data_IF_290165333246
#
_entry.id   IF_290165333246
#
_cell.length_a   1.000
_cell.length_b   1.000
_cell.length_c   1.000
_cell.angle_alpha   90.00
_cell.angle_beta   90.00
_cell.angle_gamma   90.00
#
_symmetry.space_group_name_H-M   'P 1'
#
loop_
_entity.id
_entity.type
_entity.pdbx_description
1 polymer ?
#
# COMPACT_ATOMS: atom_id res chain seq x y z
N UNK A 1 -10.32 -9.03 -12.12
CA UNK A 1 -8.74 -9.12 -12.46
C UNK A 1 -8.53 -8.22 -13.27
N UNK A 2 -7.53 -7.07 -13.21
CA UNK A 2 -7.38 -6.33 -14.57
C UNK A 2 -5.80 -6.69 -14.59
N UNK A 3 -6.23 -6.35 -16.16
CA UNK A 3 -4.85 -6.71 -17.39
C UNK A 3 -3.79 -6.24 -17.09
N UNK A 4 -3.56 -5.10 -16.34
CA UNK A 4 -2.34 -4.16 -15.81
C UNK A 4 -1.88 -5.19 -14.79
N UNK A 5 -1.91 -5.92 -14.03
CA UNK A 5 -1.73 -6.64 -12.81
C UNK A 5 -0.51 -8.05 -13.44
N UNK A 6 -1.94 -8.65 -14.72
CA UNK A 6 -0.51 -9.54 -15.77
C UNK A 6 0.35 -9.28 -16.32
N UNK A 7 0.07 -7.86 -17.09
CA UNK A 7 1.03 -7.06 -18.10
C UNK A 7 2.30 -6.27 -17.10
N UNK A 8 1.85 -5.94 -15.44
CA UNK A 8 3.14 -5.33 -14.87
C UNK A 8 3.84 -6.63 -14.75
N UNK A 9 3.03 -7.53 -14.11
CA UNK A 9 4.07 -8.87 -13.54
C UNK A 9 5.07 -9.59 -14.88
N UNK A 10 4.26 -9.80 -16.19
CA UNK A 10 5.35 -10.35 -17.08
C UNK A 10 6.52 -9.04 -17.42
N UNK A 11 6.09 -7.85 -17.44
CA UNK A 11 7.33 -6.80 -17.74
C UNK A 11 8.24 -7.31 -16.34
N UNK A 12 7.98 -7.32 -15.19
CA UNK A 12 8.75 -7.46 -13.98
C UNK A 12 9.92 -8.55 -14.20
N UNK A 13 9.18 -9.55 -14.72
CA UNK A 13 9.87 -11.14 -15.22
C UNK A 13 10.75 -10.86 -16.25
N UNK A 14 10.27 -10.28 -17.03
CA UNK A 14 11.22 -10.05 -18.35
C UNK A 14 12.90 -9.10 -18.06
N UNK A 15 12.63 -8.30 -16.84
CA UNK A 15 13.41 -7.45 -17.19
C UNK A 15 14.21 -7.73 -15.72
N UNK A 16 13.82 -8.85 -15.21
CA UNK A 16 14.81 -10.19 -14.71
C UNK A 16 15.43 -10.73 -15.19
N UNK A 17 14.84 -11.14 -16.52
CA UNK A 17 15.71 -12.01 -17.11
C UNK A 17 17.03 -11.60 -17.58
N UNK A 18 16.74 -9.92 -18.11
CA UNK A 18 17.55 -9.29 -18.84
C UNK A 18 19.11 -8.85 -18.07
N UNK A 19 18.84 -9.08 -16.69
CA UNK A 19 19.62 -8.41 -15.95
C UNK A 19 20.37 -9.59 -15.50
N UNK A 20 19.44 -11.37 -15.37
CA UNK A 20 20.34 -12.14 -15.31
C UNK A 20 21.37 -12.79 -16.19
N UNK A 21 20.53 -12.09 -17.48
CA UNK A 21 21.78 -12.33 -18.90
C UNK A 21 22.68 -11.87 -19.34
N UNK A 22 22.67 -10.64 -18.50
CA UNK A 22 24.03 -9.53 -18.89
C UNK A 22 24.82 -10.01 -17.79
N UNK A 23 24.63 -10.46 -16.07
CA UNK A 23 25.25 -10.94 -15.45
C UNK A 23 26.26 -12.01 -15.72
N UNK A 24 25.29 -12.87 -16.71
CA UNK A 24 26.27 -14.61 -17.37
C UNK A 24 27.00 -14.17 -18.30
N UNK A 25 26.56 -12.88 -19.43
CA UNK A 25 27.65 -12.43 -20.36
C UNK A 25 28.96 -12.15 -19.55
N UNK A 26 28.29 -10.71 -18.25
CA UNK A 26 29.54 -10.53 -17.82
C UNK A 26 30.79 -11.65 -17.18
N UNK A 27 30.30 -12.69 -16.53
CA UNK A 27 30.98 -13.59 -15.87
C UNK A 27 31.74 -14.54 -17.24
N UNK A 28 30.80 -15.31 -18.29
CA UNK A 28 31.96 -15.17 -19.43
C UNK A 28 32.75 -14.62 -20.10
N UNK A 29 32.91 -13.57 -20.33
CA UNK A 29 33.58 -12.72 -20.55
C UNK A 29 35.32 -12.44 -19.27
N UNK A 30 34.94 -12.73 -18.32
CA UNK A 30 35.98 -12.91 -17.05
C UNK A 30 36.98 -14.22 -17.51
N UNK A 31 36.26 -15.39 -18.30
CA UNK A 31 36.75 -16.65 -18.47
C UNK A 31 37.25 -16.95 -19.59
N UNK A 32 36.95 -15.65 -20.80
CA UNK A 32 37.65 -15.23 -21.90
C UNK A 32 38.78 -14.38 -21.88
N UNK A 33 39.12 -13.96 -20.75
CA UNK A 33 40.16 -13.13 -20.84
C UNK A 33 41.36 -14.10 -20.68
N UNK A 34 41.42 -15.45 -20.82
CA UNK A 34 42.26 -16.00 -20.45
C UNK A 34 42.87 -17.13 -21.90
N UNK A 35 41.44 -17.28 -22.13
CA UNK A 35 41.13 -18.40 -23.00
C UNK A 35 41.63 -17.39 -24.71
N UNK A 36 40.74 -15.84 -24.96
CA UNK A 36 40.76 -15.19 -25.82
C UNK A 36 40.41 -14.03 -25.64
N UNK A 37 41.43 -13.09 -25.30
CA UNK A 37 41.55 -12.07 -24.44
C UNK A 37 40.76 -11.16 -25.34
N UNK A 38 40.66 -10.80 -26.93
CA UNK A 38 39.51 -9.18 -27.44
C UNK A 38 38.65 -10.00 -27.05
N UNK A 39 38.28 -11.30 -27.22
CA UNK A 39 36.22 -11.38 -27.68
C UNK A 39 36.27 -11.77 -25.78
N UNK A 40 37.07 -11.82 -24.78
CA UNK A 40 36.38 -11.75 -23.15
C UNK A 40 36.37 -9.96 -22.98
N UNK A 41 37.62 -9.33 -23.64
CA UNK A 41 37.28 -7.81 -23.54
C UNK A 41 35.70 -7.09 -23.67
N UNK A 42 35.49 -7.61 -24.91
CA UNK A 42 33.84 -7.15 -25.87
C UNK A 42 33.03 -7.83 -25.02
N UNK A 43 32.89 -9.24 -24.56
CA UNK A 43 31.40 -9.59 -23.82
C UNK A 43 30.84 -8.97 -22.73
N UNK A 44 32.83 -8.48 -21.64
CA UNK A 44 32.40 -7.38 -20.23
C UNK A 44 31.81 -6.16 -20.46
N UNK A 45 32.28 -5.57 -22.16
CA UNK A 45 31.68 -3.92 -22.11
C UNK A 45 30.32 -4.39 -22.49
N UNK A 46 29.78 -5.33 -23.38
CA UNK A 46 28.40 -5.89 -23.32
C UNK A 46 27.59 -5.98 -22.21
N UNK A 47 28.29 -6.96 -21.60
CA UNK A 47 27.61 -6.87 -20.21
C UNK A 47 27.45 -6.00 -19.16
N UNK A 48 28.25 -5.01 -19.67
CA UNK A 48 28.24 -3.76 -18.28
C UNK A 48 27.01 -2.76 -19.21
N UNK A 49 27.31 -2.51 -20.23
CA UNK A 49 26.17 -2.01 -20.99
C UNK A 49 25.04 -2.22 -20.63
N UNK A 50 24.49 -3.87 -20.58
CA UNK A 50 23.15 -3.94 -20.40
C UNK A 50 22.79 -3.78 -18.78
N UNK A 51 23.64 -3.65 -18.52
CA UNK A 51 23.55 -3.55 -16.53
C UNK A 51 23.57 -1.88 -16.01
N UNK A 52 24.17 -1.12 -16.58
CA UNK A 52 24.14 0.44 -16.60
C UNK A 52 22.76 1.18 -16.31
N UNK A 53 21.69 0.71 -16.85
CA UNK A 53 20.71 1.12 -16.96
C UNK A 53 20.00 0.48 -15.59
N UNK A 54 20.15 -0.49 -14.98
CA UNK A 54 19.59 -0.84 -13.80
C UNK A 54 20.24 0.08 -12.19
N UNK A 55 21.42 0.18 -12.71
CA UNK A 55 22.29 1.31 -11.36
C UNK A 55 22.05 2.47 -11.29
N UNK A 56 22.13 3.24 -12.45
CA UNK A 56 21.96 4.50 -12.22
C UNK A 56 20.28 4.65 -11.98
N UNK A 57 19.16 3.72 -11.99
CA UNK A 57 18.27 4.40 -11.18
C UNK A 57 18.05 4.35 -9.95
N UNK A 58 19.19 3.85 -9.36
CA UNK A 58 19.50 3.78 -8.01
C UNK A 58 19.86 4.41 -7.26
N UNK A 59 20.91 5.90 -7.97
CA UNK A 59 21.65 6.92 -7.23
C UNK A 59 21.20 8.51 -7.40
N UNK A 60 19.82 8.65 -6.64
CA UNK A 60 19.86 10.06 -6.98
C UNK A 60 19.84 10.44 -5.35
N UNK A 61 20.26 9.76 -4.21
CA UNK A 61 20.78 10.70 -2.89
C UNK A 61 20.56 12.52 -3.23
N UNK A 62 19.64 12.75 -3.10
CA UNK A 62 19.63 14.38 -2.76
C UNK A 62 19.85 14.22 -1.58
N UNK A 63 21.09 15.13 -0.92
CA UNK A 63 21.62 15.18 0.07
C UNK A 63 20.58 16.52 0.64
N UNK A 64 19.78 15.86 1.39
CA UNK A 64 18.89 17.45 2.14
C UNK A 64 19.79 18.14 2.96
N UNK A 65 20.54 18.84 3.04
CA UNK A 65 21.01 19.95 3.96
C UNK A 65 19.70 20.23 4.69
N UNK A 66 19.60 20.12 6.20
CA UNK A 66 18.93 20.72 6.86
C UNK A 66 19.63 21.62 7.37
N UNK A 67 19.08 22.75 6.83
CA UNK A 67 19.51 24.34 7.13
C UNK A 67 18.67 24.58 8.27
N UNK A 68 18.80 24.70 9.60
CA UNK A 68 18.86 24.80 10.80
C UNK A 68 18.02 26.43 11.14
N UNK A 69 16.85 26.65 10.75
CA UNK A 69 16.49 28.01 11.54
C UNK A 69 15.10 27.85 12.44
N UNK A 70 15.51 28.09 13.45
CA UNK A 70 14.57 28.58 14.45
C UNK A 70 14.35 29.92 14.36
N UNK A 71 12.98 30.22 14.38
CA UNK A 71 12.76 31.78 14.85
C UNK A 71 11.26 31.71 14.25
N UNK A 72 10.25 31.18 15.23
CA UNK A 72 9.35 32.24 15.56
C UNK A 72 8.16 31.80 16.83
N UNK A 73 9.10 32.33 17.65
CA UNK A 73 7.99 33.02 18.66
C UNK A 73 6.70 32.88 19.12
N UNK A 74 5.90 31.95 20.13
CA UNK A 74 4.60 32.69 20.26
C UNK A 74 4.84 32.09 21.66
N UNK A 75 5.49 33.01 22.74
CA UNK A 75 5.47 33.19 24.17
C UNK A 75 4.30 33.12 24.98
N UNK A 76 3.86 32.30 25.71
CA UNK A 76 2.63 32.46 26.92
C UNK A 76 3.53 31.95 27.73
N UNK A 77 3.88 32.81 28.77
CA UNK A 77 4.84 32.45 30.40
C UNK A 77 2.95 32.85 30.94
N UNK A 78 3.49 31.95 31.87
CA UNK A 78 2.52 32.31 33.62
C UNK A 78 1.25 32.57 33.71
N UNK A 79 0.99 31.26 34.47
CA UNK A 79 -0.13 31.06 35.67
C UNK A 79 0.76 30.18 36.18
N UNK A 80 1.00 29.76 37.62
CA UNK A 80 1.54 29.33 38.38
C UNK A 80 0.18 29.63 39.77
N UNK A 81 -0.34 28.59 39.88
CA UNK A 81 -0.87 28.41 41.27
C UNK A 81 -0.65 26.85 41.60
N UNK A 82 -0.01 26.58 42.61
CA UNK A 82 -0.08 25.40 43.76
C UNK A 82 -1.37 24.87 44.10
N UNK A 83 -1.56 23.77 44.54
CA UNK A 83 -2.50 23.28 45.60
C UNK A 83 -3.88 23.23 45.21
N UNK A 84 -4.06 21.87 45.02
CA UNK A 84 -5.25 20.89 45.46
C UNK A 84 -5.02 19.88 45.79
N UNK A 85 -4.20 19.41 46.40
CA UNK A 85 -4.08 18.06 46.70
C UNK A 85 -5.51 17.04 47.43
N UNK A 86 -5.32 15.76 46.89
CA UNK A 86 -5.94 15.17 47.54
C UNK A 86 -7.24 15.19 48.03
N UNK A 87 -8.47 14.12 47.42
CA UNK A 87 -9.28 13.12 48.22
C UNK A 87 -9.94 12.90 47.01
N UNK A 88 -9.71 11.27 47.31
CA UNK A 88 -10.64 9.96 47.69
C UNK A 88 -10.53 8.91 46.78
N UNK A 89 -9.75 8.08 47.56
CA UNK A 89 -9.48 6.45 47.16
C UNK A 89 -10.94 6.21 48.34
N UNK A 90 -11.56 5.40 48.02
CA UNK A 90 -12.31 4.19 48.39
C UNK A 90 -13.78 4.87 49.54
N UNK A 91 -15.04 3.89 48.76
CA UNK A 91 -16.10 3.64 49.45
C UNK A 91 -16.93 3.02 48.92
N UNK A 92 -17.49 1.76 48.88
CA UNK A 92 -17.59 0.53 49.44
C UNK A 92 -18.46 -0.05 49.49
N UNK A 93 -18.88 -1.18 49.07
CA UNK A 93 -19.55 -2.31 50.36
C UNK A 93 -21.10 -2.60 49.92
N UNK A 94 -21.88 -3.81 49.99
CA UNK A 94 -22.78 -4.64 49.91
C UNK A 94 -23.95 -4.76 48.99
N UNK A 95 -23.86 -6.37 48.78
CA UNK A 95 -25.46 -6.94 48.91
C UNK A 95 -25.94 -8.13 48.05
N UNK A 96 -25.67 -9.22 48.61
CA UNK A 96 -26.75 -10.28 48.33
C UNK A 96 -26.20 -11.81 47.80
N UNK A 97 -26.46 -12.95 48.93
CA UNK A 97 -26.05 -14.24 48.91
C UNK A 97 -27.16 -15.04 49.21
N UNK A 98 -27.19 -15.82 48.05
CA UNK A 98 -27.64 -17.12 48.04
C UNK A 98 -30.06 -17.24 48.14
N UNK A 99 -30.37 -18.33 47.36
CA UNK A 99 -31.04 -19.18 47.64
C UNK A 99 -30.86 -20.52 46.63
N UNK A 100 -31.39 -21.51 47.15
CA UNK A 100 -30.90 -23.03 46.26
C UNK A 100 -32.34 -23.77 46.58
N UNK A 101 -33.03 -24.13 45.41
CA UNK A 101 -33.54 -25.88 45.58
C UNK A 101 -33.82 -26.61 44.20
N UNK A 102 -33.34 -27.74 44.04
CA UNK A 102 -33.75 -28.70 43.46
C UNK A 102 -35.13 -29.33 43.05
N UNK A 103 -35.20 -30.22 41.73
CA UNK A 103 -36.38 -31.12 41.33
C UNK A 103 -35.58 -31.55 40.08
N UNK A 104 -35.45 -33.28 40.71
CA UNK A 104 -34.98 -34.41 39.44
C UNK A 104 -35.59 -34.38 37.99
N UNK A 105 -34.72 -35.08 37.60
CA UNK A 105 -34.95 -36.44 36.29
C UNK A 105 -36.27 -36.64 35.67
N UNK A 106 -36.08 -37.03 34.64
CA UNK A 106 -36.25 -37.78 33.73
C UNK A 106 -35.47 -38.36 32.31
N UNK A 107 -34.95 -39.55 32.66
CA UNK A 107 -34.58 -40.39 31.68
C UNK A 107 -34.86 -40.82 30.36
N UNK A 108 -35.49 -40.96 29.31
CA UNK A 108 -35.45 -42.20 28.29
C UNK A 108 -34.79 -41.94 27.39
N UNK A 109 -34.07 -42.90 26.84
CA UNK A 109 -33.18 -43.49 25.63
C UNK A 109 -34.11 -43.87 24.53
N UNK A 110 -33.49 -43.40 22.56
CA UNK A 110 -33.62 -43.46 22.17
C UNK A 110 -32.76 -43.56 21.02
N UNK A 111 -31.79 -44.37 20.29
CA UNK A 111 -30.71 -44.34 19.88
C UNK A 111 -30.45 -43.69 18.52
N UNK A 112 -29.09 -43.31 18.11
CA UNK A 112 -29.21 -42.85 16.92
C UNK A 112 -29.48 -43.70 15.37
N UNK A 113 -29.46 -42.77 14.16
CA UNK A 113 -28.72 -43.20 13.12
C UNK A 113 -27.44 -42.19 12.70
N UNK A 114 -26.35 -43.20 12.72
CA UNK A 114 -25.34 -42.62 12.39
C UNK A 114 -25.26 -41.60 10.91
N UNK A 115 -25.05 -40.82 10.74
CA UNK A 115 -24.70 -39.74 9.90
C UNK A 115 -23.68 -39.22 9.83
N UNK A 116 -22.47 -39.67 9.13
CA UNK A 116 -20.93 -39.51 8.87
C UNK A 116 -21.11 -37.87 9.22
N UNK A 117 -20.08 -37.52 10.63
CA UNK A 117 -19.16 -36.38 10.72
C UNK A 117 -18.40 -36.55 9.74
N UNK A 118 -18.03 -35.61 8.67
CA UNK A 118 -17.20 -35.45 7.63
C UNK A 118 -16.59 -33.79 8.94
N UNK A 119 -15.38 -34.32 9.18
CA UNK A 119 -14.20 -33.37 9.69
C UNK A 119 -14.36 -32.72 8.48
N UNK A 120 -14.97 -31.53 8.43
CA UNK A 120 -15.14 -30.00 7.84
C UNK A 120 -14.19 -29.66 8.60
N UNK A 121 -13.13 -29.82 7.84
CA UNK A 121 -11.49 -28.53 8.45
C UNK A 121 -11.93 -27.13 8.25
N UNK A 122 -12.32 -26.94 9.17
CA UNK A 122 -12.90 -25.35 9.81
C UNK A 122 -11.72 -24.57 9.25
N UNK A 123 -11.98 -24.25 7.81
CA UNK A 123 -10.92 -23.11 7.01
C UNK A 123 -11.21 -21.96 7.59
N UNK A 124 -10.44 -21.35 8.32
CA UNK A 124 -10.59 -20.08 9.05
C UNK A 124 -11.28 -18.88 7.96
N UNK A 125 -12.80 -18.19 8.08
CA UNK A 125 -13.34 -17.53 7.36
C UNK A 125 -12.79 -16.26 7.74
N UNK A 126 -12.42 -15.73 6.71
CA UNK A 126 -11.76 -14.46 6.29
C UNK A 126 -12.89 -13.31 5.96
N UNK A 127 -12.99 -11.96 6.41
CA UNK A 127 -13.84 -10.93 5.84
C UNK A 127 -12.47 -9.71 5.65
N UNK A 128 -12.67 -9.28 4.24
CA UNK A 128 -11.96 -8.22 3.80
C UNK A 128 -13.14 -6.60 3.54
N UNK A 129 -12.39 -5.62 4.31
CA UNK A 129 -13.28 -4.27 4.10
C UNK A 129 -12.31 -3.46 3.53
N UNK A 130 -12.59 -2.13 2.81
CA UNK A 130 -12.28 -1.40 2.36
C UNK A 130 -12.61 0.25 3.12
N UNK A 131 -11.98 1.27 3.17
CA UNK A 131 -12.00 2.44 3.69
C UNK A 131 -11.65 3.12 2.96
N UNK A 132 -12.02 4.50 2.84
CA UNK A 132 -11.10 5.36 2.25
C UNK A 132 -10.46 6.66 3.03
N UNK A 133 -9.02 6.90 3.06
CA UNK A 133 -8.24 7.90 3.28
C UNK A 133 -8.40 9.86 2.99
N UNK A 134 -8.86 10.34 3.94
CA UNK A 134 -9.09 11.40 4.18
C UNK A 134 -7.83 12.75 4.10
N UNK A 135 -7.84 13.66 3.73
CA UNK A 135 -6.54 14.69 3.75
C UNK A 135 -5.72 13.95 2.68
N UNK A 136 -6.01 13.69 1.97
CA UNK A 136 -4.28 13.11 1.14
C UNK A 136 -4.78 14.23 -0.37
N UNK A 137 -5.26 15.32 -0.40
CA UNK A 137 -5.68 16.51 -1.11
C UNK A 137 -4.42 17.36 -0.14
N UNK A 138 -3.76 17.26 1.24
CA UNK A 138 -3.27 18.30 1.63
C UNK A 138 -1.85 17.26 1.97
N UNK A 139 -1.47 16.14 1.21
CA UNK A 139 -0.65 15.19 1.46
C UNK A 139 -0.01 14.72 -0.01
N UNK A 140 0.14 15.42 -1.78
CA UNK A 140 -0.05 15.38 -2.80
C UNK A 140 1.58 14.94 -2.72
N UNK A 141 1.98 15.67 -2.10
CA UNK A 141 3.95 15.38 -2.74
C UNK A 141 4.52 14.29 -1.61
N UNK A 142 4.02 13.81 -0.39
CA UNK A 142 4.05 12.89 0.40
C UNK A 142 4.00 11.41 -0.22
N UNK A 143 2.67 11.58 -0.64
CA UNK A 143 1.86 10.73 -1.85
C UNK A 143 3.45 10.58 -2.91
N UNK A 144 3.09 11.17 -3.79
CA UNK A 144 4.34 11.34 -4.98
C UNK A 144 5.47 10.48 -4.36
N UNK A 145 6.15 10.85 -2.93
CA UNK A 145 7.31 10.38 -2.77
C UNK A 145 7.31 8.93 -2.37
N UNK A 146 6.02 7.90 -2.24
CA UNK A 146 5.56 6.99 -2.67
C UNK A 146 6.04 5.85 -3.81
N UNK A 147 5.75 6.75 -4.89
CA UNK A 147 5.56 6.24 -6.13
C UNK A 147 7.28 6.04 -6.89
N UNK A 148 7.33 5.11 -7.58
CA UNK A 148 8.03 4.65 -8.49
C UNK A 148 7.86 5.25 -9.67
N UNK A 149 8.38 5.84 -10.84
CA UNK A 149 8.14 6.22 -11.93
C UNK A 149 7.86 4.76 -12.72
N UNK A 150 6.89 5.07 -13.94
CA UNK A 150 6.17 3.83 -14.35
C UNK A 150 7.23 3.84 -15.53
N UNK A 151 7.42 3.11 -15.91
CA UNK A 151 8.77 3.31 -17.71
C UNK A 151 7.72 3.37 -18.89
N UNK A 152 6.04 2.52 -18.59
CA UNK A 152 5.25 2.87 -19.47
C UNK A 152 4.77 4.32 -19.90
N UNK A 153 4.80 5.04 -18.85
CA UNK A 153 4.54 6.51 -19.46
C UNK A 153 5.66 7.35 -20.09
N UNK A 154 6.54 6.91 -20.67
CA UNK A 154 7.76 6.80 -21.63
C UNK A 154 6.97 6.71 -23.02
N UNK A 155 6.07 5.96 -23.46
CA UNK A 155 6.18 5.28 -24.32
C UNK A 155 5.67 6.13 -25.37
N UNK A 156 6.21 6.11 -26.47
CA UNK A 156 5.95 6.87 -27.39
C UNK A 156 3.94 6.84 -28.07
N UNK A 157 3.25 7.53 -29.07
CA UNK A 157 1.94 6.82 -29.14
C UNK A 157 2.20 5.71 -30.13
N UNK A 158 2.95 5.31 -30.87
CA UNK A 158 3.01 4.43 -31.70
C UNK A 158 3.46 3.30 -30.77
N UNK A 159 4.21 3.40 -29.60
CA UNK A 159 4.21 1.98 -28.40
C UNK A 159 3.18 1.41 -27.70
N UNK A 160 2.00 3.05 -27.34
CA UNK A 160 1.03 2.89 -26.69
C UNK A 160 -0.20 1.87 -27.69
N UNK A 161 0.07 2.07 -29.38
CA UNK A 161 -1.03 1.36 -29.65
C UNK A 161 -0.73 -0.09 -30.04
N UNK A 162 0.90 -0.17 -30.51
CA UNK A 162 1.25 -1.76 -30.75
C UNK A 162 0.96 -2.46 -29.26
N UNK A 163 1.15 -1.79 -27.73
CA UNK A 163 0.97 -2.65 -26.98
C UNK A 163 -0.86 -2.70 -26.17
N UNK A 164 -1.61 -2.02 -27.31
CA UNK A 164 -3.17 -2.23 -26.76
C UNK A 164 -3.64 -0.75 -25.60
N UNK A 165 -2.77 -0.25 -25.23
CA UNK A 165 -3.14 0.92 -24.01
C UNK A 165 -4.12 2.12 -24.23
N UNK A 166 -5.32 1.67 -25.66
CA UNK A 166 -6.19 2.41 -26.50
C UNK A 166 -7.32 2.32 -24.51
N UNK A 167 -7.67 3.69 -24.68
CA UNK A 167 -8.86 3.72 -23.23
C UNK A 167 -8.43 3.82 -21.48
N UNK A 168 -7.07 3.53 -21.89
CA UNK A 168 -5.93 3.13 -20.13
C UNK A 168 -5.69 4.18 -19.71
N UNK A 169 -5.76 4.97 -18.68
CA UNK A 169 -4.92 5.72 -18.12
C UNK A 169 -3.31 5.30 -18.02
N UNK A 170 -2.63 5.37 -18.49
CA UNK A 170 -0.86 5.39 -18.04
C UNK A 170 -0.37 6.32 -17.37
N UNK A 171 -0.52 6.05 -15.85
CA UNK A 171 -0.27 6.71 -15.10
C UNK A 171 1.78 7.34 -14.73
N UNK A 172 2.31 8.30 -14.39
CA UNK A 172 3.50 8.89 -13.94
C UNK A 172 3.85 7.74 -13.13
N UNK A 173 3.59 7.86 -11.85
CA UNK A 173 3.74 6.74 -10.49
C UNK A 173 3.28 5.68 -10.71
N UNK A 174 3.86 4.59 -10.32
CA UNK A 174 3.41 3.20 -10.07
C UNK A 174 3.73 3.50 -8.47
N UNK A 175 2.83 3.16 -7.65
CA UNK A 175 2.88 2.62 -6.16
C UNK A 175 3.09 0.95 -5.89
N UNK A 176 3.83 0.78 -4.55
CA UNK A 176 3.87 -0.41 -4.35
C UNK A 176 3.67 -0.12 -2.77
N UNK A 177 2.92 0.04 -2.19
CA UNK A 177 3.22 -0.01 -0.60
C UNK A 177 3.66 -1.50 -0.05
N UNK A 178 4.34 -1.02 1.01
CA UNK A 178 5.11 -2.36 1.49
C UNK A 178 4.82 -2.34 2.92
N UNK A 179 4.45 -1.26 3.78
CA UNK A 179 3.97 -1.33 4.84
C UNK A 179 2.56 -0.29 5.07
N UNK A 180 1.73 -0.64 5.86
CA UNK A 180 0.30 -0.07 6.23
C UNK A 180 0.65 -0.31 7.64
N UNK A 181 0.17 0.90 8.12
CA UNK A 181 0.38 1.23 9.87
C UNK A 181 -0.65 2.21 10.02
N UNK A 182 -1.64 1.70 11.07
CA UNK A 182 -3.08 2.44 11.19
C UNK A 182 -3.06 3.15 12.93
N UNK A 183 -3.01 4.41 12.86
CA UNK A 183 -2.32 4.88 14.30
C UNK A 183 -3.36 5.60 14.89
N UNK A 184 -3.77 5.52 16.00
CA UNK A 184 -4.77 5.55 16.71
C UNK A 184 -4.18 7.22 17.54
N UNK A 185 -4.73 8.34 17.28
CA UNK A 185 -4.24 9.73 17.89
C UNK A 185 -5.60 11.01 18.37
N UNK A 186 -5.79 10.04 19.95
CA UNK A 186 -6.51 10.13 20.82
C UNK A 186 -6.67 11.92 21.27
N UNK A 187 -5.49 12.41 21.70
CA UNK A 187 -5.07 13.57 21.45
C UNK A 187 -5.32 14.99 19.83
N UNK A 188 -5.86 13.97 19.27
CA UNK A 188 -6.02 15.00 17.88
C UNK A 188 -6.84 15.88 17.93
N UNK A 189 -6.53 17.66 17.71
CA UNK A 189 -7.10 18.78 18.17
C UNK A 189 -8.64 18.62 17.20
N UNK A 190 -8.79 17.69 15.97
CA UNK A 190 -10.07 18.39 15.25
C UNK A 190 -11.25 17.02 15.80
N UNK A 191 -10.67 15.41 15.74
CA UNK A 191 -11.36 14.40 16.04
C UNK A 191 -10.58 13.34 17.31
N UNK A 192 -10.63 13.15 18.44
CA UNK A 192 -10.12 12.50 19.14
C UNK A 192 -10.41 10.92 19.02
N UNK A 193 -11.27 10.68 17.66
CA UNK A 193 -11.37 9.23 17.13
C UNK A 193 -10.16 8.94 15.72
N UNK A 194 -9.42 9.82 15.29
CA UNK A 194 -8.94 10.08 14.30
C UNK A 194 -7.91 9.02 14.43
N UNK A 195 -7.62 8.15 13.25
CA UNK A 195 -7.37 7.30 12.84
C UNK A 195 -5.93 7.36 12.14
N UNK A 196 -4.62 7.62 12.20
CA UNK A 196 -3.84 8.28 11.01
C UNK A 196 -3.24 7.36 10.12
N UNK A 197 -3.17 7.00 8.95
CA UNK A 197 -2.65 6.34 7.77
C UNK A 197 -1.62 6.40 7.78
N UNK A 198 -0.44 5.49 7.62
CA UNK A 198 0.84 5.79 7.18
C UNK A 198 1.31 4.53 6.43
N UNK A 199 1.95 5.32 5.19
CA UNK A 199 2.72 4.16 4.01
C UNK A 199 4.17 4.49 3.88
N UNK A 200 4.35 3.14 4.34
CA UNK A 200 6.12 3.14 4.52
C UNK A 200 6.41 4.09 4.34
N UNK A 201 6.38 4.69 6.34
CA UNK A 201 6.53 5.37 7.27
C UNK A 201 6.14 6.85 6.51
N UNK A 202 5.16 7.52 5.27
CA UNK A 202 5.04 8.19 5.31
C UNK A 202 3.30 8.46 5.21
N UNK A 203 3.22 9.98 6.18
CA UNK A 203 1.91 9.83 7.04
C UNK A 203 0.70 10.23 5.84
N UNK A 204 -0.24 9.00 5.15
CA UNK A 204 -0.82 10.16 4.07
C UNK A 204 -2.16 10.62 4.06
N UNK A 205 -3.22 10.19 5.49
CA UNK A 205 -3.77 11.06 5.63
C UNK A 205 -4.93 9.93 6.88
N UNK A 206 -5.64 10.65 6.74
CA UNK A 206 -6.71 9.76 7.72
C UNK A 206 -7.95 8.83 7.50
N UNK A 207 -8.15 8.05 8.14
CA UNK A 207 -9.60 7.19 7.74
C UNK A 207 -10.74 8.08 8.32
N UNK A 208 -11.62 7.79 7.16
CA UNK A 208 -12.63 8.66 7.23
C UNK A 208 -13.42 8.80 8.20
N UNK A 209 -13.92 9.44 8.73
CA UNK A 209 -14.54 9.61 9.78
C UNK A 209 -15.59 8.78 10.90
N UNK A 210 -16.30 8.75 9.40
CA UNK A 210 -17.66 7.59 9.80
C UNK A 210 -17.10 6.16 10.11
N UNK A 211 -15.45 5.58 9.46
CA UNK A 211 -15.26 4.24 9.90
C UNK A 211 -14.33 4.14 10.98
N UNK A 212 -14.04 5.58 11.95
CA UNK A 212 -12.38 5.30 12.88
C UNK A 212 -12.86 4.46 13.89
N UNK A 213 -14.68 4.11 14.34
CA UNK A 213 -14.66 3.74 15.39
C UNK A 213 -14.69 2.36 15.50
N UNK A 214 -15.12 1.62 14.00
CA UNK A 214 -15.40 0.26 13.23
C UNK A 214 -13.56 -0.30 13.88
N UNK A 215 -12.67 0.70 13.30
CA UNK A 215 -11.80 0.16 12.88
C UNK A 215 -10.99 0.19 13.98
N UNK A 216 -11.07 0.77 14.70
CA UNK A 216 -9.95 1.23 15.92
C UNK A 216 -10.92 -0.63 16.95
N UNK A 217 -12.10 -0.48 16.85
CA UNK A 217 -12.42 -1.39 17.55
C UNK A 217 -11.81 -2.91 16.73
N UNK A 218 -11.54 -2.76 15.42
CA UNK A 218 -10.83 -4.25 14.44
C UNK A 218 -9.38 -4.40 15.21
N UNK A 219 -8.67 -2.77 15.55
CA UNK A 219 -7.28 -3.06 16.20
C UNK A 219 -7.32 -3.93 17.36
N UNK A 220 -8.27 -3.42 18.15
CA UNK A 220 -8.31 -3.93 19.49
C UNK A 220 -8.45 -5.34 19.51
N UNK A 221 -9.47 -5.49 18.53
CA UNK A 221 -9.82 -7.42 18.36
C UNK A 221 -9.09 -8.38 18.36
N UNK A 222 -7.36 -7.93 17.63
CA UNK A 222 -6.38 -8.78 17.49
C UNK A 222 -6.89 -9.52 16.55
N UNK A 223 -7.61 -9.76 15.70
CA UNK A 223 -8.31 -10.54 14.58
C UNK A 223 -7.58 -9.75 13.24
N UNK A 224 -6.96 -9.04 13.17
CA UNK A 224 -6.78 -8.67 11.53
C UNK A 224 -5.61 -9.52 11.60
N UNK A 225 -5.71 -9.96 10.25
CA UNK A 225 -4.68 -11.01 9.60
C UNK A 225 -3.83 -9.60 8.48
N UNK A 226 -4.21 -9.17 7.87
CA UNK A 226 -3.54 -8.34 7.29
C UNK A 226 -4.07 -6.65 6.95
N UNK A 227 -3.33 -5.97 6.79
CA UNK A 227 -3.73 -4.55 6.25
C UNK A 227 -3.14 -4.11 5.20
N UNK A 228 -3.69 -3.91 3.96
CA UNK A 228 -3.06 -3.04 3.05
C UNK A 228 -3.48 -1.89 2.06
N UNK A 229 -3.06 -1.16 1.63
CA UNK A 229 -3.31 0.31 0.60
C UNK A 229 -3.32 0.19 -0.89
N UNK A 230 -4.16 0.89 -1.25
CA UNK A 230 -3.90 1.78 -2.78
C UNK A 230 -4.00 2.52 -2.85
N UNK A 231 -3.21 2.99 -3.99
CA UNK A 231 -3.09 4.65 -4.09
C UNK A 231 -3.13 4.45 -5.63
N UNK A 232 -3.80 5.99 -6.15
CA UNK A 232 -4.57 5.97 -6.89
C UNK A 232 -4.76 7.38 -7.74
N UNK A 233 -4.49 7.47 -8.59
CA UNK A 233 -4.54 9.28 -9.09
C UNK A 233 -2.89 9.82 -9.67
N UNK A 234 -2.73 10.84 -9.96
CA UNK A 234 -1.81 11.99 -10.13
C UNK A 234 -2.05 11.70 -11.78
N UNK A 235 -0.62 12.45 -12.00
CA UNK A 235 -0.40 12.81 -13.65
C UNK A 235 -0.79 10.99 -14.76
N UNK A 236 -1.25 11.44 -15.46
CA UNK A 236 -1.15 10.76 -16.22
C UNK A 236 -1.78 10.42 -18.00
N UNK A 237 -1.37 10.09 -18.49
CA UNK A 237 -2.05 10.03 -20.80
C UNK A 237 -2.96 8.86 -20.46
N UNK A 238 -3.68 9.06 -21.75
CA UNK A 238 -4.33 8.36 -22.30
C UNK A 238 -4.25 8.15 -23.91
N UNK A 239 -4.47 6.97 -24.54
CA UNK A 239 -4.43 6.74 -25.79
C UNK A 239 -6.01 6.80 -26.04
N UNK A 240 -6.78 7.56 -27.03
CA UNK A 240 -7.90 7.21 -27.84
C UNK A 240 -7.74 7.49 -29.56
N UNK A 241 -8.64 6.37 -29.49
CA UNK A 241 -8.82 6.58 -30.76
C UNK A 241 -10.31 7.51 -31.20
N UNK A 242 -10.54 7.67 -32.75
CA UNK A 242 -11.29 8.00 -33.29
C UNK A 242 -11.48 7.55 -34.52
N UNK A 243 -12.49 7.49 -35.09
CA UNK A 243 -12.69 7.01 -36.72
C UNK A 243 -12.74 8.01 -37.48
N UNK A 244 -11.87 8.31 -38.49
CA UNK A 244 -11.60 9.64 -39.18
C UNK A 244 -12.33 9.06 -40.66
N UNK A 245 -13.89 9.44 -41.10
CA UNK A 245 -14.66 9.22 -42.27
C UNK A 245 -13.81 9.45 -43.70
N UNK A 246 -13.56 10.79 -43.40
CA UNK A 246 -12.57 11.52 -44.83
C UNK A 246 -11.74 10.79 -45.05
N UNK A 247 -11.24 9.86 -44.32
CA UNK A 247 -9.62 9.39 -44.49
C UNK A 247 -9.75 8.48 -44.23
N UNK A 248 -10.87 6.97 -43.94
CA UNK A 248 -11.54 5.96 -43.94
C UNK A 248 -10.78 4.91 -43.20
N UNK A 249 -9.91 5.79 -41.89
CA UNK A 249 -8.81 5.13 -41.15
C UNK A 249 -9.34 5.56 -39.53
N UNK A 250 -8.73 5.07 -38.70
CA UNK A 250 -8.66 5.13 -36.96
C UNK A 250 -7.30 6.20 -37.02
N UNK A 251 -7.70 7.24 -36.21
CA UNK A 251 -6.84 7.86 -35.67
C UNK A 251 -6.70 8.38 -34.55
N UNK A 252 -5.46 8.22 -33.76
CA UNK A 252 -4.84 8.28 -32.43
C UNK A 252 -4.54 9.67 -31.74
N UNK A 253 -4.93 9.78 -30.72
CA UNK A 253 -4.37 11.14 -29.70
C UNK A 253 -4.45 11.03 -28.66
N UNK A 254 -3.03 11.26 -28.14
CA UNK A 254 -2.61 11.11 -26.93
C UNK A 254 -3.08 12.28 -25.81
N UNK A 255 -4.20 12.51 -24.59
CA UNK A 255 -4.22 13.47 -23.79
C UNK A 255 -3.85 13.33 -22.77
N UNK A 256 -2.79 14.01 -21.84
CA UNK A 256 -2.19 14.42 -20.63
C UNK A 256 -2.91 15.17 -19.64
N UNK A 257 -3.23 14.06 -18.65
CA UNK A 257 -4.26 15.00 -17.41
C UNK A 257 -3.72 14.41 -16.07
N UNK A 258 -4.40 15.36 -15.01
CA UNK A 258 -3.80 15.32 -13.29
C UNK A 258 -4.94 14.99 -13.04
N UNK A 259 -4.99 13.79 -12.21
CA UNK A 259 -5.72 13.79 -10.30
C UNK A 259 -4.85 13.60 -9.05
N UNK A 260 -5.74 14.10 -8.21
CA UNK A 260 -5.47 14.39 -7.30
C UNK A 260 -5.11 12.78 -6.76
N UNK A 261 -4.13 11.97 -5.58
CA UNK A 261 -3.92 11.20 -5.37
C UNK A 261 -5.01 11.29 -4.24
N UNK A 262 -5.74 9.84 -4.25
CA UNK A 262 -6.36 9.25 -3.36
C UNK A 262 -5.80 7.93 -3.07
N UNK A 263 -6.25 7.72 -1.89
CA UNK A 263 -6.14 6.03 -1.18
C UNK A 263 -7.18 5.11 -0.23
N UNK A 264 -6.89 3.94 -0.61
CA UNK A 264 -7.63 3.25 0.40
C UNK A 264 -7.08 2.45 1.15
N UNK A 265 -7.52 1.76 2.06
CA UNK A 265 -6.87 1.30 2.98
C UNK A 265 -7.78 -0.33 2.90
N UNK A 266 -7.45 -1.86 2.62
CA UNK A 266 -8.10 -2.48 2.61
C UNK A 266 -7.92 -3.12 3.91
N UNK A 267 -8.40 -4.01 5.27
CA UNK A 267 -7.95 -4.48 6.35
C UNK A 267 -8.60 -5.83 5.89
N UNK A 268 -7.99 -7.12 5.93
CA UNK A 268 -8.04 -8.43 6.36
C UNK A 268 -8.51 -8.99 7.82
N UNK A 269 -9.28 -9.76 7.97
CA UNK A 269 -9.89 -10.08 9.28
C UNK A 269 -10.42 -11.07 9.57
N UNK A 270 -10.15 -12.10 10.61
CA UNK A 270 -10.91 -13.15 11.25
C UNK A 270 -11.67 -12.77 11.04
N UNK A 271 -13.36 -13.85 11.06
CA UNK A 271 -14.71 -13.62 11.45
C UNK A 271 -14.79 -14.06 12.84
#
# INVERSE_FOLDING_TARGET
MSKNNAHKQKHKTVFVILLILGILIFLFGITGLFAAPPFGIAFMVVGVAITIPFFVSGKKQKTVTVAKNESDVFNCENISIDEVVSKRVEAGIKGGLASARSAKQSLANKADPIINTSLEKNTPQYKTENHHVTGTSYRQKEIESLGEENPIYEYSKRELIDEEYEGEKVYYYDFNPSTVELIEEPDNKFDPNAVKVVIDSVHVGYIKKGSCTHVKNLLKSGRIAKIDAEIHGGKYKILYSEYDEDKDKEVYEVETGESNYYVTVEIKYLL
#
